data_IF_581143270626
#
_entry.id   IF_581143270626
#
_cell.length_a   1.000
_cell.length_b   1.000
_cell.length_c   1.000
_cell.angle_alpha   90.00
_cell.angle_beta   90.00
_cell.angle_gamma   90.00
#
_symmetry.space_group_name_H-M   'P 1'
#
loop_
_entity.id
_entity.type
_entity.pdbx_description
1 polymer ?
#
# COMPACT_ATOMS: atom_id res chain seq x y z
N UNK A 1 15.05 20.47 -26.13
CA UNK A 1 15.33 20.26 -25.04
C UNK A 1 14.04 20.94 -23.63
N UNK A 2 14.18 21.67 -24.22
CA UNK A 2 12.92 22.87 -23.53
C UNK A 2 11.90 22.44 -22.98
N UNK A 3 10.65 22.12 -23.93
CA UNK A 3 9.57 21.31 -23.78
C UNK A 3 9.73 20.09 -22.90
N UNK A 4 10.76 19.36 -23.16
CA UNK A 4 10.80 17.79 -22.35
C UNK A 4 10.57 18.24 -20.98
N UNK A 5 11.72 19.29 -20.55
CA UNK A 5 11.84 19.76 -19.11
C UNK A 5 10.54 20.25 -18.61
N UNK A 6 9.91 21.16 -19.10
CA UNK A 6 8.41 21.80 -18.92
C UNK A 6 7.57 20.69 -18.87
N UNK A 7 7.38 19.52 -19.61
CA UNK A 7 6.43 18.62 -19.68
C UNK A 7 7.05 17.29 -18.12
N UNK A 8 8.30 17.45 -17.95
CA UNK A 8 8.58 16.74 -16.76
C UNK A 8 8.12 17.24 -15.40
N UNK A 9 8.55 18.72 -15.19
CA UNK A 9 7.97 19.54 -14.13
C UNK A 9 6.41 19.35 -14.21
N UNK A 10 6.04 19.75 -15.08
CA UNK A 10 4.38 19.84 -15.03
C UNK A 10 4.03 17.69 -14.67
N UNK A 11 4.35 17.30 -14.71
CA UNK A 11 4.16 16.03 -14.45
C UNK A 11 4.79 15.69 -12.63
N UNK A 12 5.82 15.86 -12.17
CA UNK A 12 6.02 15.70 -10.94
C UNK A 12 5.39 16.93 -10.02
N UNK A 13 4.64 17.84 -10.59
CA UNK A 13 3.68 18.78 -9.48
C UNK A 13 2.48 17.89 -9.65
N UNK A 14 1.97 17.55 -11.06
CA UNK A 14 0.86 16.59 -11.34
C UNK A 14 1.17 15.69 -9.92
N UNK A 15 1.74 14.46 -10.03
CA UNK A 15 1.90 13.67 -9.99
C UNK A 15 1.88 14.11 -7.93
N UNK A 16 2.47 15.16 -7.53
CA UNK A 16 2.96 15.61 -6.22
C UNK A 16 1.65 15.70 -5.28
N UNK A 17 0.33 16.26 -6.00
CA UNK A 17 -1.28 16.93 -5.58
C UNK A 17 -1.95 15.29 -6.13
N UNK A 18 -1.50 14.73 -6.72
CA UNK A 18 -1.91 13.36 -6.83
C UNK A 18 -2.14 12.30 -6.31
N UNK A 19 -0.76 11.46 -5.56
CA UNK A 19 -0.49 11.11 -4.49
C UNK A 19 -1.29 10.61 -3.60
N UNK A 20 -1.73 9.36 -2.91
CA UNK A 20 -2.88 8.96 -2.10
C UNK A 20 -2.17 9.16 -0.93
N UNK A 21 -2.76 10.02 0.32
CA UNK A 21 -2.66 9.83 1.60
C UNK A 21 -2.59 8.85 2.45
N UNK A 22 -1.94 8.83 3.41
CA UNK A 22 -1.45 8.15 4.25
C UNK A 22 -3.25 6.88 5.05
N UNK A 23 -4.11 8.18 5.23
CA UNK A 23 -5.35 7.36 5.58
C UNK A 23 -6.43 6.75 4.35
N UNK A 24 -5.87 7.16 3.10
CA UNK A 24 -6.59 6.42 1.81
C UNK A 24 -6.07 5.28 1.84
N UNK A 25 -4.54 5.03 1.96
CA UNK A 25 -3.94 3.57 1.60
C UNK A 25 -4.19 3.04 2.86
N UNK A 26 -4.50 3.31 4.34
CA UNK A 26 -4.81 2.53 5.36
C UNK A 26 -6.03 2.03 5.08
N UNK A 27 -7.25 2.86 4.49
CA UNK A 27 -8.35 2.36 4.45
C UNK A 27 -8.50 0.93 3.31
N UNK A 28 -7.74 1.23 2.16
CA UNK A 28 -7.55 0.09 0.82
C UNK A 28 -6.82 -0.83 1.76
N UNK A 29 -6.11 -0.68 2.66
CA UNK A 29 -4.86 -1.79 2.88
C UNK A 29 -6.10 -2.70 3.90
N UNK A 30 -7.00 -2.02 4.97
CA UNK A 30 -8.23 -2.55 5.82
C UNK A 30 -9.31 -3.16 4.98
N UNK A 31 -9.68 -3.04 3.68
CA UNK A 31 -10.68 -3.50 2.37
C UNK A 31 -10.23 -4.82 2.51
N UNK A 32 -8.62 -4.71 2.02
CA UNK A 32 -7.99 -6.13 1.55
C UNK A 32 -8.05 -6.85 2.84
N UNK A 33 -7.52 -6.37 4.21
CA UNK A 33 -7.63 -7.66 5.11
C UNK A 33 -8.51 -8.24 5.37
N UNK A 34 -9.86 -7.59 5.28
CA UNK A 34 -11.64 -7.80 5.75
C UNK A 34 -12.16 -8.53 5.13
N UNK A 35 -11.68 -8.62 3.49
CA UNK A 35 -12.40 -9.51 2.19
C UNK A 35 -11.99 -10.99 2.66
N UNK A 36 -12.99 -11.65 3.13
CA UNK A 36 -12.59 -13.11 2.91
C UNK A 36 -12.89 -14.08 2.05
N UNK A 37 -12.78 -13.35 0.75
CA UNK A 37 -12.37 -13.93 -0.62
C UNK A 37 -10.80 -13.63 -0.50
N UNK A 38 -10.14 -13.29 0.13
CA UNK A 38 -8.39 -13.32 -0.02
C UNK A 38 -7.56 -13.88 1.18
N UNK A 39 -8.90 -14.39 2.15
CA UNK A 39 -7.91 -14.85 3.29
C UNK A 39 -7.71 -16.34 3.32
N UNK A 40 -6.56 -17.08 2.65
CA UNK A 40 -6.29 -18.25 2.99
C UNK A 40 -6.11 -18.60 4.79
N UNK A 41 -6.62 -19.93 4.51
CA UNK A 41 -7.54 -20.19 6.19
C UNK A 41 -6.79 -20.18 7.24
N UNK A 42 -5.50 -19.70 7.17
CA UNK A 42 -4.42 -19.11 8.24
C UNK A 42 -4.45 -17.59 8.98
N UNK A 43 -5.32 -16.92 7.88
CA UNK A 43 -5.50 -15.60 8.64
C UNK A 43 -7.29 -15.26 8.64
N UNK A 44 -7.97 -16.03 9.77
CA UNK A 44 -9.27 -15.90 9.70
C UNK A 44 -8.69 -15.18 11.52
N UNK A 45 -7.51 -15.59 12.21
CA UNK A 45 -7.26 -15.90 13.32
C UNK A 45 -6.56 -14.26 13.25
N UNK A 46 -5.86 -13.89 12.54
CA UNK A 46 -4.89 -12.78 12.46
C UNK A 46 -5.81 -11.37 12.24
N UNK A 47 -6.95 -11.28 11.43
CA UNK A 47 -7.73 -10.35 10.71
C UNK A 47 -8.07 -9.66 11.64
N UNK A 48 -8.87 -10.23 12.82
CA UNK A 48 -9.04 -9.97 14.07
C UNK A 48 -8.60 -9.29 14.39
N UNK A 49 -7.54 -9.43 15.29
CA UNK A 49 -6.17 -8.60 16.35
C UNK A 49 -4.90 -7.75 15.58
N UNK A 50 -5.05 -7.67 14.15
CA UNK A 50 -4.00 -7.04 13.66
C UNK A 50 -4.01 -5.59 14.27
N UNK A 51 -2.91 -5.53 14.75
CA UNK A 51 -2.03 -4.59 15.85
C UNK A 51 -0.62 -4.34 15.08
N UNK A 52 -0.60 -4.74 13.83
CA UNK A 52 0.27 -4.74 13.14
C UNK A 52 1.01 -3.49 12.62
N UNK A 53 2.15 -3.47 12.76
CA UNK A 53 3.04 -2.31 12.29
C UNK A 53 2.68 -1.74 11.32
N UNK A 54 2.38 -0.26 11.17
CA UNK A 54 2.02 0.41 10.03
C UNK A 54 3.00 1.09 9.46
N UNK A 55 3.76 1.56 8.61
CA UNK A 55 4.38 2.43 7.78
C UNK A 55 4.08 2.89 6.93
N UNK A 56 3.89 4.43 6.26
CA UNK A 56 3.60 4.83 5.47
C UNK A 56 5.35 5.52 4.80
N UNK A 57 5.64 5.18 3.36
CA UNK A 57 6.56 6.15 3.05
C UNK A 57 5.85 6.76 1.47
N UNK A 58 6.71 7.85 1.81
CA UNK A 58 6.39 8.92 0.43
C UNK A 58 7.58 9.40 -0.27
N UNK A 59 7.53 8.90 -1.87
CA UNK A 59 8.38 9.33 -2.64
C UNK A 59 8.29 10.18 -4.18
N UNK A 60 7.36 11.10 -3.43
CA UNK A 60 7.05 12.97 -4.12
C UNK A 60 5.72 12.40 -5.28
N UNK A 61 6.06 11.67 -5.65
CA UNK A 61 4.93 11.08 -6.77
C UNK A 61 4.42 10.10 -6.38
N UNK A 62 4.50 8.71 -5.81
CA UNK A 62 4.28 7.69 -5.35
C UNK A 62 4.49 7.50 -3.62
N UNK A 63 3.53 6.85 -3.08
CA UNK A 63 3.37 6.47 -2.08
C UNK A 63 3.26 5.02 -1.52
N UNK A 64 3.61 4.37 -0.62
CA UNK A 64 4.21 3.19 -0.08
C UNK A 64 3.19 2.94 1.30
N UNK A 65 2.43 2.04 1.10
CA UNK A 65 1.81 1.73 3.04
C UNK A 65 2.08 -0.22 3.00
N UNK A 66 2.72 -0.24 4.01
CA UNK A 66 2.96 -1.58 4.64
C UNK A 66 2.17 -1.75 5.87
N UNK A 67 1.85 -3.05 6.26
CA UNK A 67 1.55 -3.53 7.28
C UNK A 67 2.83 -4.89 7.57
N UNK A 68 3.14 -4.61 8.62
CA UNK A 68 3.66 -5.86 9.01
C UNK A 68 3.52 -6.47 10.12
N UNK A 69 3.61 -7.82 10.19
CA UNK A 69 3.28 -8.46 11.46
C UNK A 69 4.68 -9.42 11.81
N UNK A 70 5.13 -9.18 13.27
CA UNK A 70 6.18 -10.05 13.85
C UNK A 70 7.45 -10.00 12.65
N UNK A 71 7.87 -8.97 11.96
CA UNK A 71 8.90 -8.32 10.94
C UNK A 71 8.14 -8.81 9.65
N UNK A 72 6.89 -9.30 9.10
CA UNK A 72 6.98 -9.94 8.16
C UNK A 72 5.84 -8.88 7.17
N UNK A 73 6.22 -8.28 5.84
CA UNK A 73 5.22 -7.76 5.22
C UNK A 73 3.89 -8.60 5.15
N UNK A 74 2.61 -7.97 5.12
CA UNK A 74 1.37 -8.87 5.29
C UNK A 74 0.48 -8.37 3.95
N UNK A 75 0.70 -7.13 4.12
CA UNK A 75 -0.19 -6.13 3.30
C UNK A 75 1.05 -5.27 2.81
N UNK A 76 1.26 -4.99 1.97
CA UNK A 76 1.86 -3.69 0.25
C UNK A 76 0.49 -3.19 -0.46
N UNK A 77 0.83 -1.91 -0.26
CA UNK A 77 -0.15 -1.09 -0.93
C UNK A 77 0.99 0.10 -1.50
N UNK A 78 0.53 -0.04 -2.54
CA UNK A 78 1.38 1.46 -3.43
C UNK A 78 0.38 2.23 -4.64
N UNK A 79 0.39 2.99 -3.85
CA UNK A 79 -0.08 4.27 -4.32
C UNK A 79 0.16 5.23 -5.15
N UNK A 80 -0.28 6.02 -6.75
CA UNK A 80 0.18 6.92 -7.64
C UNK A 80 -1.26 7.10 -8.39
N UNK A 81 -0.84 8.64 -8.79
CA UNK A 81 -1.87 9.23 -9.33
C UNK A 81 -3.39 8.70 -8.56
N UNK A 82 -3.69 8.82 -7.55
CA UNK A 82 -5.26 8.96 -6.84
C UNK A 82 -5.07 7.33 -6.46
N UNK A 83 -4.46 6.39 -7.65
CA UNK A 83 -5.07 4.77 -7.66
C UNK A 83 -4.24 4.24 -6.66
N UNK A 84 -4.69 3.25 -6.18
CA UNK A 84 -4.62 2.22 -4.70
C UNK A 84 -4.11 1.30 -5.53
N UNK A 85 -2.96 -0.12 -4.94
CA UNK A 85 -3.31 -1.11 -5.62
C UNK A 85 -2.65 -1.80 -4.36
N UNK A 86 -3.03 -2.67 -3.58
CA UNK A 86 -2.45 -3.44 -2.58
C UNK A 86 -2.70 -4.75 -3.10
N UNK A 87 -1.80 -5.09 -2.84
CA UNK A 87 -0.78 -6.64 -2.72
C UNK A 87 -0.63 -7.59 -1.09
N UNK A 88 -1.51 -8.54 -1.38
CA UNK A 88 -1.13 -9.43 -0.35
C UNK A 88 0.23 -10.15 -0.32
N UNK A 89 0.96 -9.88 0.59
CA UNK A 89 2.47 -10.73 0.59
C UNK A 89 1.68 -12.27 0.86
N UNK A 90 2.79 -13.23 0.19
CA UNK A 90 2.59 -14.38 1.01
C UNK A 90 3.33 -14.41 2.18
N UNK A 91 2.20 -15.23 3.16
CA UNK A 91 3.18 -15.63 4.51
C UNK A 91 3.87 -16.51 4.55
N UNK A 92 5.25 -16.45 4.57
CA UNK A 92 6.08 -17.49 4.40
C UNK A 92 6.37 -17.97 5.94
N UNK A 93 5.27 -17.91 6.90
CA UNK A 93 5.27 -19.06 8.15
C UNK A 93 4.32 -19.72 8.01
N UNK A 94 3.38 -19.83 6.79
CA UNK A 94 2.47 -20.77 6.67
C UNK A 94 3.54 -21.84 5.73
N UNK A 95 4.32 -21.54 4.73
CA UNK A 95 4.87 -23.08 4.03
C UNK A 95 4.45 -22.70 2.74
N UNK A 96 4.65 -21.82 1.81
CA UNK A 96 3.94 -21.62 0.48
C UNK A 96 3.79 -22.76 -0.02
#
# INVERSE_FOLDING_TARGET
MKWIVLLLIIAGVAGYFTRPEEAVMREAANAVLSDPQSVSEGFESVATTLAGDRAYDNYYVAAKYNVTLDNQPVVTCWGAFTQVQCNRAADTRTGG
#
